data_IF_706773739896
#
_entry.id   IF_706773739896
#
_cell.length_a   1.000
_cell.length_b   1.000
_cell.length_c   1.000
_cell.angle_alpha   90.00
_cell.angle_beta   90.00
_cell.angle_gamma   90.00
#
_symmetry.space_group_name_H-M   'P 1'
#
loop_
_entity.id
_entity.type
_entity.pdbx_description
1 polymer ?
#
# COMPACT_ATOMS: atom_id res chain seq x y z
N UNK A 1 29.78 3.26 0.59
CA UNK A 1 28.81 3.24 -0.63
C UNK A 1 28.40 4.04 -1.74
N UNK A 2 28.14 3.90 -2.76
CA UNK A 2 27.39 5.11 -3.58
C UNK A 2 25.82 4.90 -3.68
N UNK A 3 25.63 5.96 -3.72
CA UNK A 3 24.42 6.63 -3.76
C UNK A 3 23.13 5.75 -4.25
N UNK A 4 23.58 5.08 -5.58
CA UNK A 4 22.48 3.83 -6.05
C UNK A 4 22.54 3.26 -5.67
N UNK A 5 23.37 2.36 -4.91
CA UNK A 5 23.77 1.03 -4.01
C UNK A 5 22.27 1.49 -2.98
N UNK A 6 22.51 2.98 -2.71
CA UNK A 6 22.20 3.37 -1.35
C UNK A 6 20.33 2.88 -1.36
N UNK A 7 19.95 3.67 -2.59
CA UNK A 7 18.31 3.56 -3.30
C UNK A 7 18.51 2.14 -3.40
N UNK A 8 19.29 1.33 -4.08
CA UNK A 8 18.04 0.08 -4.69
C UNK A 8 18.21 -0.97 -3.46
N UNK A 9 19.48 -0.94 -2.61
CA UNK A 9 19.38 -2.16 -1.79
C UNK A 9 19.23 -1.47 -0.16
N UNK A 10 19.15 -0.27 0.22
CA UNK A 10 18.93 -0.12 1.60
C UNK A 10 17.89 1.30 2.00
N UNK A 11 16.91 1.45 1.20
CA UNK A 11 16.15 2.36 1.06
C UNK A 11 14.78 1.58 1.44
N UNK A 12 13.76 2.38 1.54
CA UNK A 12 12.19 2.19 1.67
C UNK A 12 11.91 1.25 2.66
N UNK A 13 11.47 -0.09 2.99
CA UNK A 13 11.28 -0.76 4.37
C UNK A 13 12.06 -1.01 5.36
N UNK A 14 13.12 -1.64 4.32
CA UNK A 14 14.43 -1.91 4.59
C UNK A 14 15.08 -1.25 5.70
N UNK A 15 15.10 0.39 5.15
CA UNK A 15 15.59 1.97 6.11
C UNK A 15 14.92 1.76 6.86
N UNK A 16 13.36 1.45 7.21
CA UNK A 16 12.30 2.06 7.77
C UNK A 16 12.15 1.33 9.10
N UNK A 17 12.48 0.24 9.12
CA UNK A 17 11.85 -0.85 9.51
C UNK A 17 12.61 -2.32 9.41
N UNK A 18 14.04 -1.63 9.06
CA UNK A 18 15.31 -2.83 9.20
C UNK A 18 15.15 -3.78 8.17
N UNK A 19 14.09 -4.40 7.79
CA UNK A 19 13.94 -5.37 6.82
C UNK A 19 12.98 -4.89 5.63
N UNK A 20 13.50 -5.52 4.19
CA UNK A 20 12.80 -5.69 3.11
C UNK A 20 11.07 -6.39 2.82
N UNK A 21 11.03 -7.54 3.61
CA UNK A 21 9.75 -7.88 3.55
C UNK A 21 8.99 -7.40 4.60
N UNK A 22 7.90 -7.43 3.65
CA UNK A 22 6.02 -6.60 4.11
C UNK A 22 5.82 -7.84 5.16
N UNK A 23 6.27 -9.10 5.06
CA UNK A 23 5.40 -10.05 5.77
C UNK A 23 6.15 -9.56 7.36
N UNK A 24 7.45 -9.69 7.42
CA UNK A 24 8.27 -9.05 9.12
C UNK A 24 7.24 -7.97 9.24
N UNK A 25 7.95 -7.02 8.62
CA UNK A 25 7.24 -5.89 8.92
C UNK A 25 5.91 -5.57 9.31
N UNK A 26 5.18 -6.14 9.01
CA UNK A 26 3.29 -6.17 9.06
C UNK A 26 3.13 -7.20 10.87
N UNK A 27 4.13 -8.04 10.92
CA UNK A 27 3.72 -8.94 12.05
C UNK A 27 4.82 -7.99 13.35
N UNK A 28 5.41 -7.29 12.64
CA UNK A 28 6.38 -6.32 14.05
C UNK A 28 5.31 -5.07 14.23
N UNK A 29 4.66 -4.71 13.42
CA UNK A 29 3.49 -3.66 13.50
C UNK A 29 2.80 -3.99 14.27
N UNK A 30 2.11 -5.70 14.18
CA UNK A 30 1.30 -6.05 15.33
C UNK A 30 1.84 -6.30 16.37
N UNK A 31 3.09 -6.35 16.65
CA UNK A 31 3.48 -6.66 17.91
C UNK A 31 3.80 -4.98 18.68
N UNK A 32 3.17 -3.77 17.81
CA UNK A 32 3.54 -2.44 18.00
C UNK A 32 4.75 -1.90 18.09
N UNK A 33 5.36 -2.15 17.74
CA UNK A 33 6.88 -1.89 16.75
C UNK A 33 6.64 -0.52 16.43
N UNK A 34 7.22 0.67 16.58
CA UNK A 34 6.63 2.11 16.07
C UNK A 34 7.49 2.33 14.67
N UNK A 35 8.15 1.77 14.86
CA UNK A 35 9.29 1.68 13.15
C UNK A 35 8.68 0.84 11.87
N UNK A 36 7.87 -0.31 12.53
CA UNK A 36 7.56 -0.93 11.47
C UNK A 36 6.27 -0.42 11.22
N UNK A 37 5.56 0.57 12.38
CA UNK A 37 4.20 1.04 12.23
C UNK A 37 4.25 1.88 11.08
N UNK A 38 5.57 2.81 11.50
CA UNK A 38 5.73 3.62 10.68
C UNK A 38 5.84 3.69 8.87
N UNK A 39 6.59 2.51 8.83
CA UNK A 39 6.88 2.30 7.51
C UNK A 39 5.75 1.86 6.84
N UNK A 40 4.88 1.17 7.58
CA UNK A 40 3.64 0.78 6.72
C UNK A 40 2.55 1.83 6.69
N UNK A 41 2.85 3.25 7.57
CA UNK A 41 2.03 3.99 7.21
C UNK A 41 2.51 5.15 5.91
N UNK A 42 3.95 5.12 5.89
CA UNK A 42 4.83 5.64 4.49
C UNK A 42 4.38 4.54 3.87
N UNK A 43 4.26 3.84 3.36
CA UNK A 43 3.87 2.46 2.08
C UNK A 43 2.78 3.03 1.97
N UNK A 44 1.90 2.68 2.84
CA UNK A 44 0.57 2.86 2.33
C UNK A 44 0.32 4.70 1.98
N UNK A 45 1.15 5.67 2.36
CA UNK A 45 0.93 7.18 2.01
C UNK A 45 1.10 7.14 0.42
N UNK A 46 2.47 6.50 0.01
CA UNK A 46 2.72 6.52 -1.16
C UNK A 46 2.09 5.71 -2.27
N UNK A 47 1.18 5.11 -1.72
CA UNK A 47 0.22 3.77 -2.77
C UNK A 47 -0.50 4.71 -2.54
N UNK A 48 -1.58 5.06 -2.00
CA UNK A 48 -2.61 5.89 -1.97
C UNK A 48 -2.39 7.30 -2.99
N UNK A 49 -1.51 7.83 -2.33
CA UNK A 49 -0.41 8.96 -3.56
C UNK A 49 -0.77 8.71 -4.95
N UNK A 50 -0.35 8.00 -5.73
CA UNK A 50 -0.06 7.34 -6.72
C UNK A 50 -1.62 6.87 -7.47
N UNK A 51 -2.50 5.96 -6.18
CA UNK A 51 -3.67 6.00 -7.27
C UNK A 51 -4.31 7.04 -7.29
N UNK A 52 -5.00 8.35 -6.69
CA UNK A 52 -5.29 9.18 -6.40
C UNK A 52 -4.59 10.21 -7.75
N UNK A 53 -3.02 10.00 -7.65
CA UNK A 53 -2.49 10.76 -9.34
C UNK A 53 -3.22 10.29 -10.48
N UNK A 54 -3.38 8.92 -10.52
CA UNK A 54 -3.63 8.13 -11.83
C UNK A 54 -5.18 8.64 -11.74
N UNK A 55 -5.85 8.23 -10.52
CA UNK A 55 -7.73 8.48 -10.82
C UNK A 55 -7.99 9.79 -11.10
N UNK A 56 -7.06 10.88 -10.80
CA UNK A 56 -7.19 12.25 -11.37
C UNK A 56 -7.05 12.28 -12.83
N UNK A 57 -5.91 11.95 -13.01
CA UNK A 57 -5.57 11.68 -14.50
C UNK A 57 -6.73 11.04 -15.93
N UNK A 58 -7.27 10.21 -15.73
CA UNK A 58 -8.17 9.38 -15.78
C UNK A 58 -9.43 10.20 -15.65
N UNK A 59 -9.63 11.16 -14.85
CA UNK A 59 -10.97 11.77 -14.63
C UNK A 59 -11.68 10.83 -14.15
N UNK A 60 -11.36 9.93 -13.61
CA UNK A 60 -12.65 8.65 -12.57
C UNK A 60 -11.60 7.35 -12.10
N UNK A 61 -12.10 6.80 -11.52
CA UNK A 61 -11.41 5.32 -11.25
C UNK A 61 -13.06 4.02 -11.63
N UNK A 62 -12.67 2.87 -12.51
CA UNK A 62 -13.58 2.30 -12.70
C UNK A 62 -13.60 0.86 -11.52
N UNK A 63 -12.20 0.21 -11.40
CA UNK A 63 -11.82 -0.40 -11.08
C UNK A 63 -10.53 -0.29 -10.07
N UNK A 64 -10.03 -0.92 -9.32
CA UNK A 64 -8.48 -0.87 -9.22
C UNK A 64 -8.62 -2.28 -8.46
N UNK A 65 -7.23 -2.59 -8.68
CA UNK A 65 -6.75 -4.31 -9.02
C UNK A 65 -5.27 -3.86 -8.38
N UNK A 66 -5.39 -5.06 -7.04
CA UNK A 66 -4.17 -4.84 -6.34
C UNK A 66 -3.82 -6.75 -6.91
N UNK A 67 -2.14 -6.43 -7.34
CA UNK A 67 -1.67 -8.21 -7.87
C UNK A 67 -0.16 -8.05 -7.23
N UNK A 68 0.72 -9.00 -7.70
CA UNK A 68 1.82 -8.49 -7.23
C UNK A 68 2.07 -9.44 -5.88
N UNK A 69 2.98 -9.70 -5.21
CA UNK A 69 3.55 -10.57 -4.14
C UNK A 69 2.52 -9.43 -3.03
N UNK A 70 2.67 -8.59 -2.51
CA UNK A 70 2.14 -7.86 -1.64
C UNK A 70 0.94 -7.16 -2.03
N UNK A 71 0.13 -7.28 -3.24
CA UNK A 71 -0.88 -6.77 -3.51
C UNK A 71 -1.76 -8.12 -3.87
N UNK A 72 -1.43 -8.73 -3.92
CA UNK A 72 -2.40 -10.11 -3.75
C UNK A 72 -2.40 -11.02 -2.18
N UNK A 73 -1.05 -10.98 -1.44
CA UNK A 73 -0.96 -11.74 -0.11
C UNK A 73 -1.14 -10.86 1.10
N UNK A 74 -1.60 -9.45 0.73
CA UNK A 74 -1.36 -8.34 2.00
C UNK A 74 -2.66 -7.86 2.15
N UNK A 75 -3.91 -8.26 3.08
CA UNK A 75 -5.41 -7.85 3.51
C UNK A 75 -5.10 -6.73 3.69
N UNK A 76 -3.98 -6.21 4.45
CA UNK A 76 -4.20 -5.48 5.75
C UNK A 76 -3.58 -3.91 4.35
N UNK A 77 -2.59 -4.35 4.03
CA UNK A 77 -2.19 -3.22 3.07
C UNK A 77 -3.28 -2.91 2.22
N UNK A 78 -4.81 -4.08 1.41
CA UNK A 78 -5.26 -3.54 0.58
C UNK A 78 -6.45 -2.75 1.42
N UNK A 79 -6.86 -3.41 2.52
CA UNK A 79 -7.72 -2.09 3.43
C UNK A 79 -7.13 -1.39 3.93
N UNK A 80 -5.84 -0.64 3.98
CA UNK A 80 -5.14 0.52 4.22
C UNK A 80 -5.67 1.80 3.29
N UNK A 81 -4.96 0.96 2.09
CA UNK A 81 -5.81 1.69 0.88
C UNK A 81 -6.74 2.27 0.82
N UNK A 82 -8.10 0.95 0.58
CA UNK A 82 -9.48 1.65 0.82
C UNK A 82 -9.80 2.87 1.52
N UNK A 83 -9.50 1.80 2.43
CA UNK A 83 -10.04 3.34 4.19
C UNK A 83 -9.52 4.74 3.77
N UNK A 84 -8.45 4.68 3.29
CA UNK A 84 -8.13 6.12 2.62
C UNK A 84 -8.65 6.35 1.00
N UNK A 85 -8.75 5.91 0.59
CA UNK A 85 -9.56 6.03 -1.17
C UNK A 85 -11.10 6.21 -0.90
N UNK A 86 -11.91 6.05 0.43
CA UNK A 86 -13.26 6.00 0.40
C UNK A 86 -13.84 7.36 0.40
N UNK A 87 -13.49 8.26 0.10
CA UNK A 87 -13.78 9.51 -0.27
C UNK A 87 -14.17 9.33 -2.14
N UNK A 88 -13.05 8.29 -2.53
CA UNK A 88 -13.61 8.28 -4.28
C UNK A 88 -14.45 6.63 -4.25
N UNK A 89 -15.10 6.68 -3.49
CA UNK A 89 -16.23 5.22 -3.17
C UNK A 89 -15.35 4.15 -3.86
N UNK A 90 -14.38 4.00 -3.37
CA UNK A 90 -13.33 3.20 -3.08
C UNK A 90 -13.57 2.13 -2.08
N UNK A 91 -14.67 0.77 -1.96
CA UNK A 91 -15.13 0.27 -0.90
C UNK A 91 -14.34 -1.08 -1.13
N UNK A 92 -13.93 -1.67 -0.18
CA UNK A 92 -13.37 -3.32 -0.49
C UNK A 92 -14.84 -4.15 0.25
N UNK A 93 -15.55 -4.28 -1.22
CA UNK A 93 -16.66 -5.35 -0.76
C UNK A 93 -16.21 -6.73 -1.24
N UNK A 94 -16.79 -7.62 -0.27
CA UNK A 94 -16.67 -8.88 -0.82
C UNK A 94 -17.93 -9.41 -1.75
N UNK A 95 -17.07 -9.21 -2.77
CA UNK A 95 -18.32 -9.65 -4.02
C UNK A 95 -19.61 -9.02 -4.19
N UNK A 96 -19.27 -8.11 -5.36
CA UNK A 96 -19.99 -7.50 -6.80
C UNK A 96 -21.36 -6.75 -5.73
N UNK A 97 -21.41 -5.29 -6.37
CA UNK A 97 -22.78 -5.11 -6.66
C UNK A 97 -21.92 -3.43 -7.64
N UNK A 98 -22.28 -3.76 -8.73
CA UNK A 98 -23.28 -2.21 -9.39
C UNK A 98 -23.70 -2.72 -10.23
N UNK A 99 -25.33 -2.84 -10.75
CA UNK A 99 -25.69 -3.29 -12.06
C UNK A 99 -26.29 -2.75 -13.06
N UNK A 100 -25.71 -1.97 -13.56
CA UNK A 100 -25.27 -1.01 -14.79
C UNK A 100 -23.71 -1.17 -16.00
N UNK A 101 -23.45 -2.11 -15.77
CA UNK A 101 -22.82 -2.71 -16.67
C UNK A 101 -23.10 -4.27 -17.18
#
# INVERSE_FOLDING_TARGET
PDHLTTLKQDSGLKALAGTGDMREVQAAAQRGDPDAVLALDVYTHRLVGSIAAMTAATAGLDALVFTGGVGEHSPDVRRRAAERLGFLGGQIGAGHACPLW
#
